data_IF_723027014652
#
_entry.id   IF_723027014652
#
_cell.length_a   1.000
_cell.length_b   1.000
_cell.length_c   1.000
_cell.angle_alpha   90.00
_cell.angle_beta   90.00
_cell.angle_gamma   90.00
#
_symmetry.space_group_name_H-M   'P 1'
#
loop_
_entity.id
_entity.type
_entity.pdbx_description
1 polymer ?
#
# COMPACT_ATOMS: atom_id res chain seq x y z
N UNK A 1 29.25 0.03 37.08
CA UNK A 1 29.21 -1.70 35.99
C UNK A 1 27.74 -1.81 35.69
N UNK A 2 27.66 -1.90 34.60
CA UNK A 2 26.18 -2.59 33.81
C UNK A 2 24.78 -1.79 33.86
N UNK A 3 24.12 -1.61 33.25
CA UNK A 3 23.00 -2.22 32.28
C UNK A 3 22.90 -1.94 31.21
N UNK A 4 23.53 -2.07 29.82
CA UNK A 4 23.09 -2.26 28.10
C UNK A 4 21.59 -2.77 28.35
N UNK A 5 20.39 -2.08 28.72
CA UNK A 5 19.25 -2.38 27.61
C UNK A 5 19.00 -2.28 26.68
N UNK A 6 19.53 -3.21 26.09
CA UNK A 6 19.06 -3.85 24.20
C UNK A 6 17.26 -3.91 24.59
N UNK A 7 16.99 -2.60 23.42
CA UNK A 7 16.25 -2.44 22.72
C UNK A 7 16.28 -3.68 21.71
N UNK A 8 15.71 -4.46 21.69
CA UNK A 8 14.97 -5.64 20.56
C UNK A 8 14.43 -4.98 19.92
N UNK A 9 14.47 -4.19 18.75
CA UNK A 9 13.79 -4.08 17.34
C UNK A 9 13.60 -5.44 16.82
N UNK A 10 12.04 -5.75 17.79
CA UNK A 10 11.26 -6.43 16.95
C UNK A 10 11.39 -6.25 15.23
N UNK A 11 11.91 -6.61 14.86
CA UNK A 11 11.82 -7.11 13.35
C UNK A 11 10.01 -7.31 12.78
N UNK A 12 9.47 -6.25 12.62
CA UNK A 12 8.35 -6.61 12.62
C UNK A 12 8.15 -7.31 11.04
N UNK A 13 8.28 -8.35 11.01
CA UNK A 13 7.51 -8.87 10.36
C UNK A 13 6.46 -8.95 9.38
N UNK A 14 5.29 -9.25 7.85
CA UNK A 14 4.52 -8.17 7.45
C UNK A 14 3.65 -8.14 8.71
N UNK A 15 3.28 -7.81 9.34
CA UNK A 15 2.08 -7.11 9.71
C UNK A 15 1.00 -7.56 8.59
N UNK A 16 0.35 -8.47 8.96
CA UNK A 16 -0.76 -10.05 7.64
C UNK A 16 -1.38 -8.92 6.97
N UNK A 17 -0.63 -8.58 5.73
CA UNK A 17 -1.06 -7.79 4.72
C UNK A 17 -2.93 -7.74 4.66
N UNK A 18 -3.24 -6.45 4.10
CA UNK A 18 -4.43 -5.94 3.96
C UNK A 18 -4.82 -6.92 2.44
N UNK A 19 -5.81 -7.92 2.68
CA UNK A 19 -6.41 -8.70 1.69
C UNK A 19 -6.78 -7.88 0.37
N UNK A 20 -6.51 -8.53 -0.80
CA UNK A 20 -7.20 -7.52 -1.78
C UNK A 20 -8.59 -6.97 -2.11
N UNK A 21 -9.57 -8.21 -1.27
CA UNK A 21 -11.20 -7.73 -1.01
C UNK A 21 -10.89 -6.78 -0.02
N UNK A 22 -10.46 -6.53 1.13
CA UNK A 22 -10.20 -5.45 2.28
C UNK A 22 -9.80 -4.18 1.27
N UNK A 23 -9.16 -4.02 0.63
CA UNK A 23 -8.27 -3.00 -0.25
C UNK A 23 -9.39 -1.93 -1.32
N UNK A 24 -9.88 -3.22 -1.49
CA UNK A 24 -10.71 -2.93 -2.72
C UNK A 24 -12.29 -1.93 -1.99
N UNK A 25 -12.60 -3.11 -0.94
CA UNK A 25 -13.89 -2.54 0.05
C UNK A 25 -13.56 -0.78 0.77
N UNK A 26 -12.13 -0.69 0.96
CA UNK A 26 -11.67 0.42 1.67
C UNK A 26 -11.89 1.40 0.58
N UNK A 27 -11.06 1.40 -0.96
CA UNK A 27 -11.27 2.28 -1.84
C UNK A 27 -12.66 2.75 -2.15
N UNK A 28 -13.19 1.67 -2.27
CA UNK A 28 -14.83 1.97 -2.54
C UNK A 28 -15.44 2.90 -1.78
N UNK A 29 -15.44 2.24 -0.68
CA UNK A 29 -16.07 3.00 0.89
C UNK A 29 -15.53 4.75 1.15
N UNK A 30 -14.15 4.87 0.28
CA UNK A 30 -13.88 6.24 0.77
C UNK A 30 -14.24 7.34 -0.60
N UNK A 31 -14.55 6.19 -1.89
CA UNK A 31 -14.72 6.97 -2.92
C UNK A 31 -16.49 7.15 -2.91
N UNK A 32 -17.10 6.65 -2.02
CA UNK A 32 -18.34 6.89 -1.54
C UNK A 32 -18.72 8.21 -0.81
N UNK A 33 -17.58 8.03 0.68
CA UNK A 33 -18.46 8.92 1.96
C UNK A 33 -16.82 9.93 1.71
N UNK A 34 -16.08 9.97 1.48
CA UNK A 34 -14.95 10.57 1.18
C UNK A 34 -14.05 10.07 2.24
N UNK A 35 -12.65 10.70 2.44
CA UNK A 35 -11.46 10.25 3.39
C UNK A 35 -11.47 11.33 4.44
N UNK A 36 -12.60 11.96 4.77
CA UNK A 36 -12.65 12.97 5.70
C UNK A 36 -13.66 12.16 6.92
N UNK A 37 -14.29 11.30 6.38
CA UNK A 37 -15.34 10.14 7.43
C UNK A 37 -14.96 8.90 7.15
N UNK A 38 -13.51 8.88 8.04
CA UNK A 38 -13.06 7.55 8.13
C UNK A 38 -14.04 6.78 9.29
N UNK A 39 -14.72 7.38 10.05
CA UNK A 39 -16.01 6.63 10.82
C UNK A 39 -16.71 5.90 9.96
N UNK A 40 -17.36 6.40 8.84
CA UNK A 40 -18.38 5.87 7.99
C UNK A 40 -17.65 4.56 7.26
N UNK A 41 -15.87 4.91 6.77
CA UNK A 41 -15.28 3.80 5.92
C UNK A 41 -15.40 2.98 6.97
N UNK A 42 -14.52 3.17 7.79
CA UNK A 42 -14.24 1.62 8.82
C UNK A 42 -15.92 1.16 9.34
N UNK A 43 -16.95 1.54 9.49
CA UNK A 43 -17.98 1.10 9.45
C UNK A 43 -18.35 0.05 8.32
N UNK A 44 -18.28 0.63 6.91
CA UNK A 44 -18.89 0.15 5.90
C UNK A 44 -18.06 -0.93 5.66
N UNK A 45 -16.59 -1.29 5.72
CA UNK A 45 -15.96 -2.01 5.74
C UNK A 45 -15.71 -3.49 6.36
N UNK A 46 -16.16 -2.96 8.06
CA UNK A 46 -16.11 -4.17 8.94
C UNK A 46 -17.05 -5.30 8.76
N UNK A 47 -17.93 -5.23 8.24
CA UNK A 47 -18.80 -7.12 7.28
C UNK A 47 -17.83 -7.64 6.19
N UNK A 48 -16.66 -6.52 5.80
CA UNK A 48 -16.04 -7.42 5.44
C UNK A 48 -14.54 -7.99 6.05
N UNK A 49 -14.13 -7.89 6.92
CA UNK A 49 -13.34 -8.56 7.50
C UNK A 49 -13.49 -9.77 7.68
N UNK A 50 -11.64 -10.45 7.11
CA UNK A 50 -11.63 -11.94 7.18
C UNK A 50 -11.80 -12.49 8.69
N UNK A 51 -11.77 -13.66 8.87
CA UNK A 51 -11.69 -14.18 10.24
C UNK A 51 -10.65 -14.47 10.57
N UNK A 52 -10.39 -13.69 12.06
CA UNK A 52 -9.30 -13.84 13.00
C UNK A 52 -8.57 -12.41 13.29
N UNK A 53 -9.28 -11.64 12.68
CA UNK A 53 -8.94 -10.40 12.36
C UNK A 53 -9.28 -9.54 13.71
N UNK A 54 -8.43 -8.32 14.47
CA UNK A 54 -8.08 -8.24 15.92
C UNK A 54 -9.38 -7.06 15.52
N UNK A 55 -9.64 -6.64 16.87
CA UNK A 55 -11.07 -5.99 16.93
C UNK A 55 -11.03 -4.66 16.82
N UNK A 56 -9.73 -4.17 16.68
CA UNK A 56 -8.88 -2.84 15.89
C UNK A 56 -8.63 -2.46 14.58
N UNK A 57 -8.72 -3.92 13.86
CA UNK A 57 -8.17 -3.87 12.44
C UNK A 57 -8.86 -3.04 11.60
N UNK A 58 -9.82 -2.74 11.64
CA UNK A 58 -10.58 -1.84 10.75
C UNK A 58 -10.81 -0.38 11.60
N UNK A 59 -9.80 0.16 12.38
CA UNK A 59 -10.13 1.71 12.84
C UNK A 59 -9.81 2.62 11.94
N UNK A 60 -10.06 3.37 12.56
CA UNK A 60 -10.09 4.61 11.25
C UNK A 60 -8.92 5.66 11.32
N UNK A 61 -7.32 5.31 11.76
CA UNK A 61 -6.19 5.05 11.98
C UNK A 61 -5.79 4.37 10.86
N UNK A 62 -6.12 2.80 10.67
CA UNK A 62 -5.90 1.97 9.52
C UNK A 62 -6.69 2.19 8.89
N UNK A 63 -7.71 2.40 8.67
CA UNK A 63 -8.50 3.46 7.39
C UNK A 63 -7.84 3.70 6.05
N UNK A 64 -7.74 5.39 7.52
CA UNK A 64 -6.39 6.58 6.56
C UNK A 64 -4.95 5.90 6.23
N UNK A 65 -4.31 5.22 6.77
CA UNK A 65 -2.97 4.85 6.42
C UNK A 65 -2.60 3.69 5.51
N UNK A 66 -3.78 2.87 5.22
CA UNK A 66 -3.90 1.79 4.31
C UNK A 66 -4.44 2.49 2.86
N UNK A 67 -4.98 3.76 3.13
CA UNK A 67 -5.78 4.48 1.79
C UNK A 67 -4.61 5.39 1.23
N UNK A 68 -3.41 5.89 2.62
CA UNK A 68 -2.36 6.58 1.65
C UNK A 68 -1.92 5.57 1.12
N UNK A 69 -1.20 4.66 1.55
CA UNK A 69 -0.60 3.48 0.92
C UNK A 69 -1.18 3.04 -0.63
N UNK A 70 -2.22 2.70 -0.98
CA UNK A 70 -2.80 2.45 -1.90
C UNK A 70 -2.64 3.38 -3.14
N UNK A 71 -3.32 4.80 -2.49
CA UNK A 71 -2.58 5.84 -3.52
C UNK A 71 -1.30 5.95 -4.18
N UNK A 72 0.01 6.21 -3.00
CA UNK A 72 1.16 5.76 -3.39
C UNK A 72 1.38 4.80 -4.73
N UNK A 73 0.69 3.52 -4.13
CA UNK A 73 0.88 2.72 -4.94
C UNK A 73 -0.11 2.31 -6.39
N UNK A 74 -0.58 3.37 -6.43
CA UNK A 74 -1.52 3.82 -7.41
C UNK A 74 -0.95 4.77 -8.33
N UNK A 75 -0.35 5.44 -7.72
CA UNK A 75 0.34 6.93 -8.59
C UNK A 75 1.78 6.32 -8.54
N UNK A 76 2.23 5.16 -8.29
CA UNK A 76 3.60 4.67 -9.02
C UNK A 76 3.14 4.17 -10.32
N UNK A 77 3.48 4.46 -10.99
CA UNK A 77 3.29 4.44 -12.40
C UNK A 77 4.35 3.04 -13.10
N UNK A 78 2.80 1.90 -13.02
CA UNK A 78 3.39 0.70 -13.36
C UNK A 78 3.12 0.29 -14.84
N UNK A 79 2.89 1.15 -15.61
CA UNK A 79 2.81 1.08 -17.31
C UNK A 79 3.69 1.91 -18.03
N UNK A 80 5.19 2.42 -17.35
CA UNK A 80 5.76 3.31 -18.24
C UNK A 80 7.38 2.76 -18.33
N UNK A 81 7.71 2.46 -16.60
CA UNK A 81 9.09 2.58 -16.39
C UNK A 81 9.90 1.34 -16.27
N UNK A 82 8.85 0.27 -15.91
CA UNK A 82 9.66 -1.12 -16.52
C UNK A 82 9.82 -1.99 -17.86
N UNK A 83 9.18 -1.62 -18.65
CA UNK A 83 9.20 -1.85 -20.47
C UNK A 83 9.83 -0.80 -20.82
N UNK A 84 10.58 0.86 -20.48
CA UNK A 84 10.92 1.53 -20.90
C UNK A 84 12.81 1.61 -20.61
N UNK A 85 12.85 0.87 -19.32
CA UNK A 85 14.47 0.95 -18.77
C UNK A 85 14.80 -0.41 -19.53
N UNK A 86 14.11 -1.40 -20.25
CA UNK A 86 14.89 -2.75 -20.85
C UNK A 86 14.60 -1.74 -22.48
N UNK A 87 14.28 -1.40 -23.34
CA UNK A 87 14.53 -0.39 -24.26
C UNK A 87 15.43 0.50 -24.45
N UNK A 88 15.36 1.27 -23.50
CA UNK A 88 16.40 2.32 -23.53
C UNK A 88 17.81 1.85 -23.80
N UNK A 89 18.50 0.97 -23.58
CA UNK A 89 19.48 0.55 -23.87
C UNK A 89 20.06 0.04 -24.96
N UNK A 90 18.73 -0.39 -25.90
CA UNK A 90 18.61 -1.10 -27.60
C UNK A 90 18.98 -0.12 -28.30
N UNK A 91 18.88 1.55 -27.87
CA UNK A 91 18.07 2.31 -29.15
C UNK A 91 19.27 3.13 -29.05
N UNK A 92 20.81 3.31 -28.18
CA UNK A 92 21.89 3.73 -28.60
C UNK A 92 22.31 3.45 -29.23
N UNK A 93 22.84 2.15 -29.50
CA UNK A 93 23.56 0.98 -30.44
C UNK A 93 23.15 1.42 -32.08
N UNK A 94 22.12 1.97 -32.19
CA UNK A 94 21.61 2.05 -33.31
C UNK A 94 21.44 3.26 -34.17
N UNK A 95 22.22 4.33 -33.38
CA UNK A 95 22.65 5.57 -33.86
C UNK A 95 24.05 5.97 -34.47
N UNK A 96 24.94 5.11 -34.56
CA UNK A 96 26.27 5.03 -35.27
C UNK A 96 26.85 4.55 -36.46
N UNK A 97 25.73 4.28 -36.98
CA UNK A 97 26.20 3.66 -38.91
C UNK A 97 24.96 4.26 -40.29
N UNK A 98 24.75 5.27 -39.31
CA UNK A 98 24.73 6.60 -40.66
C UNK A 98 25.16 7.70 -40.46
N UNK A 99 26.50 8.00 -40.80
CA UNK A 99 27.00 9.82 -41.69
C UNK A 99 28.65 8.94 -42.19
#
# INVERSE_FOLDING_TARGET
LSTGGKHKILNVGPTEPWSVREKLCLASSVMRSGDQNWVSVSRAIKPFSEQGRPPDWFSQKHCASQYSELLEATEAPKSVSSWHRSTSIRLEENKSEVT
#
